data_IF_668942550954
#
_entry.id   IF_668942550954
#
_cell.length_a   1.000
_cell.length_b   1.000
_cell.length_c   1.000
_cell.angle_alpha   90.00
_cell.angle_beta   90.00
_cell.angle_gamma   90.00
#
_symmetry.space_group_name_H-M   'P 1'
#
loop_
_entity.id
_entity.type
_entity.pdbx_description
1 polymer ?
#
# COMPACT_ATOMS: atom_id res chain seq x y z
N UNK A 1 16.97 5.17 0.25
CA UNK A 1 16.23 5.48 -1.02
C UNK A 1 16.01 7.32 -1.43
N UNK A 2 15.51 7.47 -2.30
CA UNK A 2 14.89 9.05 -2.50
C UNK A 2 13.51 8.97 -2.39
N UNK A 3 12.58 9.98 -2.19
CA UNK A 3 11.60 10.29 -2.31
C UNK A 3 11.29 11.96 -3.15
N UNK A 4 10.68 11.59 -4.26
CA UNK A 4 10.56 12.46 -4.95
C UNK A 4 9.00 13.48 -4.86
N UNK A 5 9.02 14.84 -5.05
CA UNK A 5 7.39 15.50 -5.01
C UNK A 5 7.48 15.93 -3.67
N UNK A 6 6.62 17.23 -3.71
CA UNK A 6 5.41 17.93 -3.11
C UNK A 6 4.87 17.08 -2.17
N UNK A 7 4.10 16.06 -1.92
CA UNK A 7 3.44 15.91 -1.35
C UNK A 7 3.95 14.46 -0.93
N UNK A 8 4.39 13.63 -1.19
CA UNK A 8 5.27 12.66 -1.03
C UNK A 8 6.19 12.83 0.42
N UNK A 9 7.04 14.43 0.25
CA UNK A 9 7.88 14.50 0.97
C UNK A 9 7.03 15.42 2.19
N UNK A 10 6.09 15.95 2.11
CA UNK A 10 5.25 16.64 2.85
C UNK A 10 4.62 15.66 4.08
N UNK A 11 3.56 14.43 3.64
CA UNK A 11 3.04 13.78 4.29
C UNK A 11 4.83 12.61 5.12
N UNK A 12 5.61 12.26 4.44
CA UNK A 12 7.01 11.96 4.93
C UNK A 12 7.27 12.82 6.72
N UNK A 13 7.09 14.14 6.02
CA UNK A 13 7.77 14.48 6.76
C UNK A 13 6.51 15.21 8.51
N UNK A 14 5.41 14.80 7.87
CA UNK A 14 3.99 14.88 8.89
C UNK A 14 4.07 13.37 9.76
N UNK A 15 4.42 12.01 9.20
CA UNK A 15 3.80 11.00 9.39
C UNK A 15 5.36 10.17 10.20
N UNK A 16 6.76 10.82 9.36
CA UNK A 16 7.04 9.81 9.46
C UNK A 16 8.65 10.35 9.52
N UNK A 17 8.66 11.48 10.35
CA UNK A 17 10.15 12.69 9.81
C UNK A 17 11.53 12.05 10.34
N UNK A 18 11.83 11.56 10.91
CA UNK A 18 12.63 10.11 11.50
C UNK A 18 13.40 9.75 10.63
N UNK A 19 12.62 9.69 9.39
CA UNK A 19 13.45 8.62 8.26
C UNK A 19 13.82 9.28 7.27
N UNK A 20 13.44 10.85 7.27
CA UNK A 20 14.23 11.71 6.30
C UNK A 20 15.97 12.06 6.92
N UNK A 21 16.95 11.72 6.08
CA UNK A 21 18.25 12.33 6.13
C UNK A 21 18.72 13.61 6.09
N UNK A 22 18.11 14.25 4.96
CA UNK A 22 18.06 15.56 3.96
C UNK A 22 17.00 15.55 3.23
N UNK A 23 16.83 17.01 2.89
CA UNK A 23 15.39 17.74 2.20
C UNK A 23 16.76 18.56 1.33
N UNK A 24 16.02 18.36 -0.08
CA UNK A 24 16.86 19.34 -1.20
C UNK A 24 15.47 19.90 -1.82
N UNK A 25 15.63 21.19 -1.85
CA UNK A 25 14.72 21.87 -2.18
C UNK A 25 15.11 23.12 -3.27
N UNK A 26 14.14 23.40 -4.05
CA UNK A 26 14.55 24.68 -5.26
C UNK A 26 14.56 26.50 -4.56
N UNK A 27 15.54 26.87 -4.69
CA UNK A 27 15.10 27.94 -4.16
C UNK A 27 13.97 29.20 -4.45
N UNK A 28 12.91 29.56 -4.07
CA UNK A 28 11.75 30.54 -4.17
C UNK A 28 10.44 29.01 -3.82
N UNK A 29 10.84 27.77 -3.98
CA UNK A 29 9.48 26.66 -3.31
C UNK A 29 8.13 27.25 -2.91
N UNK A 30 6.94 26.91 -2.70
CA UNK A 30 5.88 27.46 -1.90
C UNK A 30 5.87 27.12 -0.99
N UNK A 31 6.13 25.64 -0.51
CA UNK A 31 6.16 25.34 0.93
C UNK A 31 7.30 25.06 1.64
N UNK A 32 8.28 26.14 1.05
CA UNK A 32 9.69 26.30 1.93
C UNK A 32 9.66 26.81 3.07
N UNK A 33 8.72 27.52 3.50
CA UNK A 33 8.52 28.42 5.02
C UNK A 33 8.27 26.50 5.79
N UNK A 34 7.31 25.93 5.36
CA UNK A 34 6.47 25.00 6.37
C UNK A 34 7.31 24.07 6.22
N UNK A 35 8.08 23.84 5.23
CA UNK A 35 9.00 22.46 5.11
C UNK A 35 10.40 22.87 6.10
N UNK A 36 10.75 24.16 6.55
CA UNK A 36 12.31 24.52 7.16
C UNK A 36 11.62 24.56 8.51
N UNK A 37 10.75 25.15 8.79
CA UNK A 37 10.21 25.04 9.68
C UNK A 37 9.54 23.39 10.71
N UNK A 38 8.87 22.62 10.11
CA UNK A 38 9.05 21.56 10.59
C UNK A 38 10.38 20.17 10.56
N UNK A 39 11.48 20.44 9.34
CA UNK A 39 12.51 19.87 9.63
C UNK A 39 13.32 20.49 10.07
N UNK A 40 13.67 21.91 10.69
CA UNK A 40 14.15 21.98 11.57
C UNK A 40 13.69 21.85 13.04
N UNK A 41 12.69 21.26 13.46
CA UNK A 41 12.14 20.96 14.69
C UNK A 41 12.41 19.72 15.05
N UNK A 42 12.59 18.63 13.77
CA UNK A 42 13.16 17.34 13.35
C UNK A 42 14.68 17.43 13.52
N UNK A 43 15.54 18.60 13.38
CA UNK A 43 16.73 18.07 13.06
C UNK A 43 17.15 17.52 11.89
N UNK A 44 16.39 17.86 11.07
CA UNK A 44 16.07 17.39 9.36
C UNK A 44 17.19 18.51 8.36
N UNK A 45 18.12 18.45 8.03
CA UNK A 45 18.80 19.22 7.17
C UNK A 45 18.31 19.95 5.88
N UNK A 46 17.85 21.00 5.14
CA UNK A 46 17.52 21.34 4.34
C UNK A 46 18.16 22.21 3.50
N UNK A 47 18.64 21.88 2.17
CA UNK A 47 19.59 22.61 1.15
C UNK A 47 18.84 23.43 0.01
N UNK A 48 19.05 24.67 -0.38
CA UNK A 48 18.10 25.24 -1.32
C UNK A 48 19.63 25.26 -2.32
N UNK A 49 18.54 24.72 -3.22
CA UNK A 49 19.85 24.55 -4.85
C UNK A 49 18.82 24.93 -5.93
N UNK A 50 19.66 25.22 -7.38
CA UNK A 50 19.26 25.73 -8.48
C UNK A 50 18.21 24.63 -8.13
N UNK A 51 16.95 24.44 -9.45
CA UNK A 51 16.31 24.08 -9.91
C UNK A 51 16.52 22.52 -11.04
N UNK A 52 17.97 23.18 -11.65
CA UNK A 52 18.80 22.20 -12.51
C UNK A 52 19.24 21.38 -11.87
N UNK A 53 19.65 21.29 -10.88
CA UNK A 53 20.79 20.81 -9.60
C UNK A 53 19.46 19.74 -9.06
N UNK A 54 18.19 20.14 -8.49
CA UNK A 54 17.25 18.87 -8.02
C UNK A 54 17.33 17.91 -9.13
N UNK A 55 16.72 18.65 -10.70
CA UNK A 55 16.43 18.11 -11.37
C UNK A 55 17.35 16.95 -11.90
N UNK A 56 18.83 17.31 -11.58
CA UNK A 56 20.17 16.28 -11.79
C UNK A 56 19.86 14.91 -10.97
N UNK A 57 19.92 15.79 -9.57
CA UNK A 57 19.79 14.79 -8.55
C UNK A 57 18.52 13.78 -8.69
N UNK A 58 17.69 14.11 -9.32
CA UNK A 58 16.25 13.48 -9.43
C UNK A 58 15.96 12.47 -10.69
N UNK A 59 17.43 12.77 -11.46
CA UNK A 59 18.09 11.53 -13.02
C UNK A 59 16.79 12.00 -13.77
N UNK A 60 16.41 13.21 -13.96
CA UNK A 60 15.53 13.85 -14.93
C UNK A 60 13.50 13.28 -14.54
N UNK A 61 13.42 12.93 -13.17
CA UNK A 61 11.75 12.37 -12.77
C UNK A 61 11.58 13.97 -12.35
N UNK A 62 10.39 14.30 -12.75
CA UNK A 62 9.47 15.19 -12.35
C UNK A 62 9.28 15.15 -10.60
N UNK A 63 10.04 16.46 -10.21
CA UNK A 63 10.30 16.36 -8.26
C UNK A 63 9.55 17.44 -8.42
N UNK A 64 8.64 18.21 -8.98
CA UNK A 64 8.09 19.62 -8.54
C UNK A 64 9.29 20.43 -7.85
N UNK A 65 10.60 20.31 -8.10
CA UNK A 65 11.33 21.00 -7.01
C UNK A 65 11.68 20.93 -6.07
N UNK A 66 11.62 19.38 -5.16
CA UNK A 66 11.77 19.04 -4.06
C UNK A 66 11.94 17.65 -4.22
N UNK A 67 13.08 17.19 -3.42
CA UNK A 67 13.10 15.67 -2.93
C UNK A 67 14.16 15.76 -2.17
N UNK A 68 13.82 14.43 -1.18
CA UNK A 68 14.50 13.91 0.15
C UNK A 68 15.01 12.75 -0.07
N UNK A 69 16.16 12.70 0.77
CA UNK A 69 16.57 11.51 0.66
C UNK A 69 16.08 10.87 2.14
N UNK A 70 16.31 9.66 2.14
CA UNK A 70 15.57 8.65 3.28
C UNK A 70 15.99 7.45 3.35
N UNK A 71 15.09 7.05 4.49
CA UNK A 71 16.34 5.40 4.74
C UNK A 71 15.50 5.03 4.00
N UNK A 72 15.79 3.08 3.64
CA UNK A 72 15.09 2.23 3.06
C UNK A 72 13.82 2.10 4.12
N UNK A 73 12.76 1.47 3.11
CA UNK A 73 11.59 1.18 3.19
C UNK A 73 11.30 -0.20 4.53
N UNK A 74 11.28 0.38 5.89
CA UNK A 74 11.44 -0.85 6.74
C UNK A 74 9.69 -1.82 6.59
N UNK A 75 9.65 -3.40 6.51
CA UNK A 75 8.63 -3.84 5.98
C UNK A 75 8.48 -4.96 8.00
N UNK A 76 7.23 -4.64 8.13
CA UNK A 76 6.39 -5.44 9.10
C UNK A 76 6.74 -6.69 8.93
N UNK A 77 7.34 -7.34 10.41
CA UNK A 77 7.29 -8.69 11.06
C UNK A 77 5.82 -9.05 10.64
N UNK A 78 5.78 -10.50 9.86
CA UNK A 78 4.92 -11.10 9.44
C UNK A 78 3.83 -11.24 11.29
N UNK A 79 4.48 -12.17 11.85
CA UNK A 79 3.68 -12.14 13.47
C UNK A 79 2.95 -11.13 13.78
N UNK A 80 3.74 -9.82 13.62
CA UNK A 80 2.92 -8.58 14.03
C UNK A 80 1.59 -8.41 13.30
N UNK A 81 1.78 -8.75 11.51
CA UNK A 81 0.34 -8.50 11.05
C UNK A 81 -0.19 -9.35 11.63
N UNK A 82 0.00 -10.23 11.55
CA UNK A 82 -0.91 -11.61 12.38
C UNK A 82 -1.48 -11.29 13.85
N UNK A 83 -0.86 -10.35 14.57
CA UNK A 83 -1.39 -10.38 15.80
C UNK A 83 -2.64 -8.86 15.75
N UNK A 84 -2.17 -7.83 14.85
CA UNK A 84 -2.88 -7.13 14.52
C UNK A 84 -3.94 -7.17 13.87
N UNK A 85 -3.89 -8.24 12.70
CA UNK A 85 -5.67 -9.32 12.62
C UNK A 85 -6.29 -9.78 13.21
N UNK A 86 -5.62 -10.43 14.23
CA UNK A 86 -6.63 -10.98 15.03
C UNK A 86 -7.53 -10.48 16.09
N UNK A 87 -6.68 -9.45 16.26
CA UNK A 87 -7.25 -8.75 17.58
C UNK A 87 -8.12 -7.95 16.47
N UNK A 88 -8.23 -7.93 15.10
CA UNK A 88 -9.65 -7.22 14.39
C UNK A 88 -8.97 -5.34 14.26
N UNK A 89 -7.89 -5.03 14.47
CA UNK A 89 -7.06 -3.88 14.11
C UNK A 89 -6.65 -3.74 12.62
N UNK A 90 -6.80 -4.88 11.71
CA UNK A 90 -6.51 -4.89 10.93
C UNK A 90 -6.91 -5.92 9.40
N UNK A 91 -7.28 -5.77 8.39
CA UNK A 91 -7.38 -7.10 7.24
C UNK A 91 -6.48 -6.93 6.49
N UNK A 92 -5.80 -8.61 6.15
CA UNK A 92 -4.81 -8.59 6.11
C UNK A 92 -4.66 -8.86 4.00
N UNK A 93 -4.24 -8.30 3.34
CA UNK A 93 -4.24 -8.35 1.99
C UNK A 93 -3.02 -8.53 1.78
N UNK A 94 -3.56 -10.51 0.99
CA UNK A 94 -2.30 -11.05 0.04
C UNK A 94 -2.57 -10.75 -1.17
N UNK A 95 -1.63 -9.83 -1.69
CA UNK A 95 -1.57 -9.82 -3.48
C UNK A 95 -0.26 -10.79 -4.02
N UNK A 96 -1.26 -11.59 -4.74
CA UNK A 96 -0.42 -12.31 -5.65
C UNK A 96 -0.22 -12.09 -6.68
N UNK A 97 1.28 -12.06 -7.13
CA UNK A 97 1.84 -11.88 -7.89
C UNK A 97 2.15 -10.41 -8.64
N UNK A 98 1.65 -10.19 -7.94
CA UNK A 98 1.76 -8.45 -7.93
C UNK A 98 3.03 -8.01 -8.92
N UNK A 99 3.23 -7.54 -9.82
CA UNK A 99 4.68 -7.13 -10.50
C UNK A 99 4.88 -5.32 -10.95
N UNK A 100 3.39 -4.89 -10.99
CA UNK A 100 3.80 -3.37 -11.72
C UNK A 100 3.96 -2.01 -10.18
N UNK A 101 4.71 -1.59 -9.85
CA UNK A 101 4.96 -0.46 -9.03
C UNK A 101 4.08 0.54 -8.99
N UNK A 102 3.27 0.86 -10.63
CA UNK A 102 2.24 1.73 -10.14
C UNK A 102 0.93 0.96 -9.39
N UNK A 103 0.57 -0.35 -9.79
CA UNK A 103 -0.77 -1.07 -8.83
C UNK A 103 -0.41 -0.90 -7.74
N UNK A 104 1.19 -1.27 -7.03
CA UNK A 104 1.16 -1.56 -5.57
C UNK A 104 1.17 0.27 -4.63
N UNK A 105 1.54 1.24 -5.52
CA UNK A 105 1.20 2.28 -5.42
C UNK A 105 0.20 3.37 -5.29
N UNK A 106 -0.79 2.87 -6.01
CA UNK A 106 -2.12 3.49 -5.84
C UNK A 106 -3.09 2.07 -4.97
N UNK A 107 -2.79 1.11 -4.81
CA UNK A 107 -2.94 0.31 -3.57
C UNK A 107 -2.95 0.62 -2.26
N UNK A 108 -1.57 1.05 -1.84
CA UNK A 108 -1.08 1.92 -0.49
C UNK A 108 -1.58 3.17 -0.57
N UNK A 109 -1.56 4.15 -1.44
CA UNK A 109 -2.58 5.39 -1.87
C UNK A 109 -3.70 5.26 -0.99
N UNK A 110 -4.18 4.61 -1.82
CA UNK A 110 -6.31 4.30 -1.78
C UNK A 110 -6.43 3.72 -0.13
N UNK A 111 -5.14 2.56 0.21
CA UNK A 111 -5.83 1.89 1.63
C UNK A 111 -5.41 2.81 2.92
N UNK A 112 -4.58 3.35 2.43
CA UNK A 112 -3.81 5.03 3.52
C UNK A 112 -5.54 5.71 3.49
N UNK A 113 -6.05 5.75 2.35
CA UNK A 113 -7.15 6.63 2.58
C UNK A 113 -8.47 5.88 3.65
N UNK A 114 -8.58 4.53 3.32
CA UNK A 114 -9.69 3.82 4.17
C UNK A 114 -9.38 3.33 5.22
N UNK A 115 -7.82 2.93 5.73
CA UNK A 115 -7.54 2.47 7.15
C UNK A 115 -7.25 0.97 7.51
N UNK A 116 -6.97 0.61 8.62
CA UNK A 116 -6.86 -0.49 8.69
C UNK A 116 -6.48 -1.63 7.83
N UNK A 117 -5.98 -1.55 7.36
CA UNK A 117 -5.36 -2.58 6.35
C UNK A 117 -3.66 -2.88 6.25
N UNK A 118 -3.09 -4.42 6.16
CA UNK A 118 -1.80 -5.02 5.95
C UNK A 118 -1.70 -5.50 4.96
N UNK A 119 -0.98 -5.21 3.86
CA UNK A 119 -0.52 -5.91 2.56
C UNK A 119 0.55 -6.82 2.76
N UNK A 120 0.39 -7.98 2.61
CA UNK A 120 1.24 -9.10 2.83
C UNK A 120 1.97 -9.41 1.10
N UNK A 121 2.80 -9.05 1.06
CA UNK A 121 4.17 -9.77 -0.22
C UNK A 121 4.75 -10.76 -0.41
N UNK A 122 4.63 -11.95 -1.59
CA UNK A 122 5.81 -12.55 -1.34
C UNK A 122 7.08 -12.11 -1.75
N UNK A 123 8.06 -12.84 -1.76
CA UNK A 123 9.88 -11.92 -1.45
C UNK A 123 10.04 -12.02 -3.09
N UNK A 124 9.65 -13.35 -3.82
CA UNK A 124 9.94 -13.27 -5.55
C UNK A 124 8.67 -12.89 -6.13
N UNK A 125 8.87 -13.11 -7.08
CA UNK A 125 8.11 -13.09 -8.57
C UNK A 125 6.60 -11.71 -7.91
N UNK A 126 7.18 -10.70 -7.48
CA UNK A 126 6.37 -9.56 -6.86
C UNK A 126 6.97 -8.45 -6.58
N UNK A 127 6.04 -7.53 -6.98
CA UNK A 127 6.50 -5.82 -6.54
C UNK A 127 7.40 -5.63 -5.06
N UNK A 128 8.50 -4.82 -4.95
CA UNK A 128 8.71 -4.84 -3.76
C UNK A 128 8.40 -2.74 -3.84
N UNK A 129 8.51 -2.32 -2.34
CA UNK A 129 8.56 -0.92 -2.13
C UNK A 129 9.80 -0.08 -2.57
N UNK A 130 9.15 0.41 -4.00
CA UNK A 130 10.98 1.08 -4.49
C UNK A 130 10.71 2.13 -4.92
N UNK A 131 11.75 3.34 -5.06
CA UNK A 131 11.22 4.92 -5.27
C UNK A 131 9.89 5.05 -6.52
N UNK A 132 10.04 4.33 -7.02
CA UNK A 132 8.39 4.67 -7.76
C UNK A 132 7.16 4.29 -7.27
N UNK A 133 7.09 2.76 -6.20
CA UNK A 133 6.44 2.40 -5.74
C UNK A 133 5.68 4.09 -4.87
N UNK A 134 6.69 4.76 -3.80
CA UNK A 134 6.70 5.60 -3.29
C UNK A 134 6.14 6.92 -3.74
N UNK A 135 6.42 7.24 -4.85
CA UNK A 135 6.05 8.53 -5.94
C UNK A 135 4.78 8.64 -6.06
N UNK A 136 4.25 7.14 -6.62
CA UNK A 136 2.74 6.77 -7.09
C UNK A 136 1.66 7.04 -5.21
N UNK A 137 2.22 6.21 -4.43
CA UNK A 137 1.43 5.92 -3.33
C UNK A 137 1.18 7.64 -2.83
N UNK A 138 2.25 8.84 -2.74
CA UNK A 138 1.86 9.91 -2.60
C UNK A 138 2.23 10.00 -0.93
N UNK A 139 2.62 9.16 -0.21
CA UNK A 139 2.75 9.44 1.13
C UNK A 139 2.14 8.17 2.02
N UNK A 140 1.13 7.35 1.25
CA UNK A 140 0.39 6.37 1.61
C UNK A 140 0.84 5.36 1.98
N UNK A 141 2.15 5.07 1.89
CA UNK A 141 3.05 3.89 2.52
C UNK A 141 3.37 4.13 3.65
N UNK A 142 3.12 5.69 4.39
CA UNK A 142 3.60 5.86 5.62
C UNK A 142 2.71 5.83 6.67
N UNK A 143 1.28 4.91 6.53
CA UNK A 143 0.11 4.59 6.94
C UNK A 143 -0.25 3.11 6.53
N UNK A 144 0.31 3.00 5.77
CA UNK A 144 -0.45 1.01 5.28
C UNK A 144 0.73 0.57 5.56
N UNK A 145 1.10 -0.15 6.77
CA UNK A 145 2.37 -1.69 6.90
C UNK A 145 2.17 -2.65 5.44
N UNK A 146 3.55 -2.74 5.28
CA UNK A 146 3.60 -4.11 4.26
C UNK A 146 4.64 -4.55 4.72
N UNK A 147 4.69 -6.36 4.45
CA UNK A 147 4.81 -7.37 5.53
C UNK A 147 5.49 -7.86 4.08
N UNK A 148 6.65 -8.80 4.10
CA UNK A 148 7.11 -9.57 3.22
C UNK A 148 7.87 -11.09 3.46
N UNK A 149 6.62 -12.39 2.89
CA UNK A 149 6.65 -13.44 3.19
C UNK A 149 7.34 -14.31 2.52
N UNK A 150 8.46 -15.03 2.64
CA UNK A 150 8.62 -16.05 1.59
C UNK A 150 7.32 -16.92 0.62
N UNK A 151 6.86 -17.09 1.16
CA UNK A 151 5.77 -18.18 0.67
C UNK A 151 4.33 -17.66 1.07
N UNK A 152 3.45 -17.35 0.26
CA UNK A 152 2.09 -16.58 0.47
C UNK A 152 0.99 -18.05 0.84
N UNK A 153 1.25 -19.08 0.17
CA UNK A 153 0.68 -20.03 0.56
C UNK A 153 0.82 -20.39 2.40
N UNK A 154 2.19 -20.66 2.84
CA UNK A 154 2.16 -20.27 4.06
C UNK A 154 2.15 -19.75 5.09
N UNK A 155 2.09 -18.55 4.87
CA UNK A 155 1.52 -17.43 5.43
C UNK A 155 0.19 -17.31 5.65
N UNK A 156 -0.93 -17.29 4.06
CA UNK A 156 -1.95 -18.06 4.50
C UNK A 156 -2.73 -18.74 5.43
N UNK A 157 -1.73 -20.53 5.44
CA UNK A 157 -1.68 -21.34 6.37
C UNK A 157 -1.72 -20.68 7.89
N UNK A 158 -1.01 -20.17 8.19
CA UNK A 158 -0.60 -19.54 9.42
C UNK A 158 -1.31 -18.67 9.92
N UNK A 159 -2.52 -17.76 9.11
CA UNK A 159 -3.46 -17.12 9.23
C UNK A 159 -4.61 -17.74 9.45
N UNK A 160 -4.47 -18.75 9.22
CA UNK A 160 -5.88 -19.45 9.26
C UNK A 160 -5.86 -20.30 10.62
N UNK A 161 -4.69 -20.26 10.94
CA UNK A 161 -4.56 -20.90 12.31
C UNK A 161 -4.83 -20.35 13.44
N UNK A 162 -4.82 -18.89 13.17
CA UNK A 162 -4.92 -17.92 14.06
C UNK A 162 -6.82 -17.34 13.65
N UNK A 163 -7.20 -18.51 13.60
CA UNK A 163 -8.87 -17.97 12.71
C UNK A 163 -9.44 -16.56 12.09
N UNK A 164 -8.20 -16.56 11.58
CA UNK A 164 -8.04 -15.32 10.01
C UNK A 164 -8.98 -16.21 9.01
N UNK A 165 -10.24 -15.68 8.43
CA UNK A 165 -11.11 -16.04 7.25
C UNK A 165 -10.54 -15.88 6.29
N UNK A 166 -10.10 -16.51 5.15
CA UNK A 166 -9.72 -15.81 3.81
C UNK A 166 -10.42 -16.50 2.51
N UNK A 167 -10.03 -14.91 2.06
CA UNK A 167 -11.21 -14.72 0.94
C UNK A 167 -10.36 -14.55 -0.21
N UNK A 168 -10.69 -15.07 -1.36
CA UNK A 168 -10.63 -14.27 -2.79
C UNK A 168 -10.71 -13.83 -3.70
N UNK A 169 -10.37 -13.46 -4.32
CA UNK A 169 -10.93 -12.13 -5.17
C UNK A 169 -10.92 -12.63 -6.43
N UNK A 170 -11.94 -13.03 -7.32
CA UNK A 170 -11.95 -13.66 -8.59
C UNK A 170 -12.85 -12.83 -9.19
N UNK A 171 -12.58 -13.05 -10.47
CA UNK A 171 -13.38 -12.45 -11.83
C UNK A 171 -14.69 -13.73 -11.80
N UNK A 172 -15.70 -13.19 -11.33
CA UNK A 172 -16.82 -14.36 -11.95
C UNK A 172 -17.02 -15.40 -11.15
N UNK A 173 -18.26 -15.52 -10.98
CA UNK A 173 -18.50 -16.91 -9.96
C UNK A 173 -18.00 -17.23 -8.75
N UNK A 174 -17.89 -15.90 -8.29
CA UNK A 174 -17.83 -15.73 -6.32
C UNK A 174 -18.93 -14.95 -6.06
N UNK A 175 -18.90 -14.88 -4.33
CA UNK A 175 -20.36 -14.51 -4.23
C UNK A 175 -19.93 -13.05 -4.26
N UNK A 176 -21.36 -12.09 -4.41
CA UNK A 176 -21.04 -10.49 -4.85
C UNK A 176 -20.98 -9.88 -3.92
N UNK A 177 -19.62 -8.93 -4.04
CA UNK A 177 -19.23 -8.19 -3.66
C UNK A 177 -20.28 -7.35 -2.44
N UNK A 178 -21.61 -6.99 -3.12
CA UNK A 178 -22.60 -6.36 -2.49
C UNK A 178 -23.46 -7.21 -1.59
N UNK A 179 -23.54 -8.67 -1.52
CA UNK A 179 -24.27 -9.62 -0.81
C UNK A 179 -23.82 -10.28 0.26
N UNK A 180 -22.52 -10.22 -0.30
CA UNK A 180 -21.56 -11.29 0.90
C UNK A 180 -21.38 -11.02 2.43
N UNK A 181 -21.04 -11.73 2.79
CA UNK A 181 -21.11 -11.30 4.51
C UNK A 181 -19.55 -11.31 4.90
N UNK A 182 -18.90 -10.17 5.54
CA UNK A 182 -17.47 -10.06 5.39
C UNK A 182 -16.67 -10.80 7.22
N UNK A 183 -16.20 -11.93 6.98
CA UNK A 183 -16.59 -12.16 8.31
C UNK A 183 -14.52 -12.04 8.85
N UNK A 184 -14.75 -11.73 10.20
CA UNK A 184 -13.91 -10.85 10.62
C UNK A 184 -13.52 -11.86 12.06
N UNK A 185 -11.68 -12.07 12.14
CA UNK A 185 -10.74 -11.46 11.39
C UNK A 185 -10.89 -11.59 10.02
N UNK A 186 -10.16 -10.82 9.14
CA UNK A 186 -10.06 -10.99 7.71
C UNK A 186 -8.67 -11.14 7.12
N UNK A 187 -8.96 -12.00 6.05
CA UNK A 187 -7.73 -11.78 5.20
C UNK A 187 -8.43 -12.00 4.01
N UNK A 188 -8.05 -11.51 2.72
CA UNK A 188 -8.38 -10.82 1.09
C UNK A 188 -6.92 -11.45 0.61
N UNK A 189 -7.34 -12.51 -0.70
CA UNK A 189 -6.19 -12.52 -1.39
C UNK A 189 -6.48 -11.80 -2.87
N UNK A 190 -5.67 -11.22 -3.09
CA UNK A 190 -6.11 -10.41 -5.06
C UNK A 190 -5.11 -10.86 -5.53
N UNK A 191 -5.58 -11.35 -6.58
CA UNK A 191 -4.70 -11.86 -7.63
C UNK A 191 -3.87 -10.77 -8.51
N UNK A 192 -3.26 -10.99 -9.27
CA UNK A 192 -2.43 -10.20 -10.71
C UNK A 192 -3.83 -10.18 -11.55
N UNK A 193 -3.62 -9.28 -12.53
CA UNK A 193 -4.55 -9.18 -13.97
C UNK A 193 -4.59 -10.05 -14.87
N UNK A 194 -3.92 -10.81 -14.96
CA UNK A 194 -3.29 -11.63 -16.02
C UNK A 194 -3.67 -13.19 -15.76
N UNK A 195 -3.32 -13.58 -14.23
CA UNK A 195 -3.53 -15.05 -14.01
C UNK A 195 -4.87 -15.24 -12.76
N UNK A 196 -5.06 -14.13 -12.35
CA UNK A 196 -5.96 -14.08 -11.06
C UNK A 196 -5.14 -14.72 -9.91
N UNK A 197 -5.65 -15.14 -8.52
CA UNK A 197 -5.32 -15.95 -7.90
C UNK A 197 -4.88 -17.48 -7.67
N UNK A 198 -3.44 -17.74 -8.07
CA UNK A 198 -3.28 -18.92 -8.22
C UNK A 198 -3.94 -19.97 -7.74
N UNK A 199 -4.07 -21.04 -7.85
CA UNK A 199 -5.21 -22.45 -7.49
C UNK A 199 -4.70 -22.83 -6.37
N UNK A 200 -3.50 -23.10 -6.53
CA UNK A 200 -2.30 -23.34 -4.61
C UNK A 200 -2.81 -22.52 -3.96
N UNK A 201 -3.49 -21.05 -3.80
CA UNK A 201 -3.86 -20.32 -2.90
C UNK A 201 -5.55 -20.55 -2.56
N UNK A 202 -6.03 -20.55 -3.98
CA UNK A 202 -7.15 -20.59 -4.03
C UNK A 202 -8.06 -22.15 -2.99
N UNK A 203 -7.49 -22.69 -3.41
CA UNK A 203 -7.43 -24.56 -2.15
C UNK A 203 -7.35 -23.64 -0.79
N UNK A 204 -7.00 -23.00 -0.51
CA UNK A 204 -6.78 -22.36 1.29
C UNK A 204 -7.70 -21.14 1.67
N UNK A 205 -8.79 -20.88 0.78
CA UNK A 205 -9.92 -19.86 0.83
C UNK A 205 -11.06 -20.16 1.65
N UNK A 206 -11.69 -19.75 1.99
CA UNK A 206 -13.27 -20.09 2.81
C UNK A 206 -13.92 -19.80 1.67
N UNK A 207 -13.86 -18.56 1.26
CA UNK A 207 -14.78 -18.09 0.21
C UNK A 207 -13.92 -17.66 -0.58
N UNK A 208 -14.79 -17.77 -2.40
CA UNK A 208 -14.26 -16.76 -3.08
C UNK A 208 -15.41 -15.81 -3.42
N UNK A 209 -14.97 -14.79 -3.87
CA UNK A 209 -15.64 -12.90 -3.72
C UNK A 209 -15.71 -12.73 -5.54
N UNK A 210 -16.84 -11.88 -6.37
CA UNK A 210 -16.42 -11.10 -7.00
C UNK A 210 -16.87 -9.92 -7.01
N UNK A 211 -16.45 -9.04 -7.58
CA UNK A 211 -17.27 -7.76 -8.30
C UNK A 211 -18.12 -7.86 -9.78
N UNK A 212 -19.24 -8.12 -9.76
CA UNK A 212 -20.31 -7.90 -10.71
C UNK A 212 -20.15 -7.04 -11.99
N UNK A 213 -19.69 -7.31 -13.29
CA UNK A 213 -19.71 -6.75 -14.20
C UNK A 213 -20.47 -7.02 -15.23
N UNK A 214 -20.93 -5.77 -15.73
CA UNK A 214 -21.32 -5.89 -16.97
C UNK A 214 -20.78 -6.66 -18.40
N UNK A 215 -19.37 -6.86 -18.41
CA UNK A 215 -18.94 -7.31 -19.62
C UNK A 215 -17.90 -8.72 -18.85
N UNK A 216 -18.06 -9.53 -19.00
CA UNK A 216 -17.50 -10.73 -18.31
C UNK A 216 -16.28 -11.10 -18.90
N UNK A 217 -16.01 -10.83 -19.82
CA UNK A 217 -14.38 -11.20 -20.32
C UNK A 217 -13.53 -9.83 -20.36
N UNK A 218 -14.09 -8.91 -19.44
CA UNK A 218 -13.06 -7.63 -19.33
C UNK A 218 -12.51 -7.66 -17.48
N UNK A 219 -11.41 -7.08 -16.88
CA UNK A 219 -11.46 -7.41 -15.68
C UNK A 219 -11.01 -5.91 -15.25
N UNK A 220 -11.22 -5.69 -14.48
CA UNK A 220 -10.60 -4.24 -13.67
C UNK A 220 -9.05 -4.89 -13.37
N UNK A 221 -8.54 -3.60 -13.42
CA UNK A 221 -7.34 -3.25 -12.86
C UNK A 221 -6.87 -3.38 -11.71
N UNK A 222 -5.98 -4.42 -10.76
CA UNK A 222 -5.43 -5.19 -9.49
C UNK A 222 -5.94 -3.67 -8.21
N UNK A 223 -5.46 -2.48 -8.92
CA UNK A 223 -5.28 -1.67 -7.28
C UNK A 223 -6.48 -1.38 -7.78
N UNK A 224 -7.76 -1.04 -8.61
CA UNK A 224 -9.54 -0.55 -8.78
C UNK A 224 -9.73 -1.66 -8.01
N UNK A 225 -9.49 -2.80 -8.20
CA UNK A 225 -10.38 -3.76 -7.79
C UNK A 225 -10.21 -4.31 -6.56
N UNK A 226 -8.91 -4.06 -6.05
CA UNK A 226 -8.71 -3.78 -4.70
C UNK A 226 -8.85 -2.93 -3.83
N UNK A 227 -9.53 -1.48 -4.16
CA UNK A 227 -10.26 -0.78 -3.96
C UNK A 227 -11.68 -0.49 -3.60
N UNK A 228 -12.23 -1.46 -4.66
CA UNK A 228 -13.31 -1.75 -4.19
C UNK A 228 -13.60 -2.68 -3.25
N UNK A 229 -13.09 -3.98 -3.06
CA UNK A 229 -13.27 -4.80 -1.88
C UNK A 229 -13.20 -4.10 -1.12
N UNK A 230 -12.38 -3.78 -0.44
CA UNK A 230 -11.39 -2.97 0.65
C UNK A 230 -12.15 -1.67 1.03
N UNK A 231 -12.94 -0.78 0.45
CA UNK A 231 -14.31 0.06 0.67
C UNK A 231 -15.14 -0.92 0.91
N UNK A 232 -15.75 -1.74 0.12
CA UNK A 232 -16.83 -2.66 0.63
C UNK A 232 -16.53 -3.47 1.99
N UNK A 233 -15.87 -3.65 2.25
CA UNK A 233 -15.04 -4.38 3.61
C UNK A 233 -15.22 -3.05 4.73
N UNK A 234 -14.72 -1.95 5.03
CA UNK A 234 -14.33 -1.49 5.82
C UNK A 234 -16.20 -0.27 5.93
N UNK A 235 -17.19 -0.23 4.78
CA UNK A 235 -18.44 -0.16 5.09
C UNK A 235 -19.26 -1.13 5.70
N UNK A 236 -18.61 -2.90 5.38
CA UNK A 236 -19.52 -3.38 6.66
C UNK A 236 -19.00 -3.97 7.69
N UNK A 237 -17.95 -3.29 8.42
CA UNK A 237 -17.17 -3.25 9.52
C UNK A 237 -17.81 -2.10 10.17
N UNK A 238 -18.77 -1.48 9.78
CA UNK A 238 -19.07 -0.19 10.70
C UNK A 238 -17.76 0.96 11.06
N UNK A 239 -16.57 0.72 10.55
CA UNK A 239 -16.14 2.04 10.34
C UNK A 239 -16.15 3.01 10.52
N UNK A 240 -16.70 3.92 11.53
CA UNK A 240 -16.74 5.38 10.92
C UNK A 240 -15.62 6.31 10.41
N UNK A 241 -15.59 6.64 9.24
CA UNK A 241 -14.39 7.10 8.15
C UNK A 241 -14.72 8.39 8.98
N UNK A 242 -13.82 8.67 10.05
CA UNK A 242 -13.55 10.13 10.84
C UNK A 242 -13.59 10.94 9.93
N UNK A 243 -14.37 12.13 9.71
CA UNK A 243 -14.41 12.82 8.99
C UNK A 243 -13.55 14.03 9.50
#
# INVERSE_FOLDING_TARGET
MKLYGRNPVLERLKANPHSIKKIFMKHGHEEAAYISKKAKKNGIPVHFIPLSKVQKLARNINTQGILADIDDFAYMPFDEALGLASGNKAVLLFLDSLQDPQNLGAILRNLACLGNFVIVLPTHKSVSVTEAVLRVACGGENYIPVVKVPNLARAIRSAREKGIWIMASIVGGGEDIHTVFWQFPLGLIVGSEQKGVRDVLRKLVDRDVSIPMAQSRLSLNAAHATTLFCYEIVRQQGSKINK
#
